data_IF_566415960206
#
_entry.id   IF_566415960206
#
_cell.length_a   1.000
_cell.length_b   1.000
_cell.length_c   1.000
_cell.angle_alpha   90.00
_cell.angle_beta   90.00
_cell.angle_gamma   90.00
#
_symmetry.space_group_name_H-M   'P 1'
#
loop_
_entity.id
_entity.type
_entity.pdbx_description
1 polymer ?
#
# COMPACT_ATOMS: atom_id res chain seq x y z
N UNK A 1 -12.07 -11.59 0.76
CA UNK A 1 -12.80 -10.70 0.37
C UNK A 1 -12.91 -9.72 -0.94
N UNK A 2 -13.69 -9.29 -2.03
CA UNK A 2 -13.62 -9.09 -3.13
C UNK A 2 -13.69 -7.52 -3.32
N UNK A 3 -12.56 -6.87 -4.08
CA UNK A 3 -13.34 -5.31 -3.82
C UNK A 3 -13.87 -4.84 -4.89
N UNK A 4 -15.13 -4.59 -5.42
CA UNK A 4 -16.10 -4.30 -6.52
C UNK A 4 -15.27 -4.02 -8.02
N UNK A 5 -14.83 -2.63 -7.47
CA UNK A 5 -13.43 -1.80 -8.64
C UNK A 5 -12.58 -1.90 -7.89
N UNK A 6 -10.90 -3.00 -8.62
CA UNK A 6 -9.90 -3.03 -7.95
C UNK A 6 -9.09 -1.89 -8.75
N UNK A 7 -9.38 -1.15 -10.14
CA UNK A 7 -9.27 -0.12 -10.37
C UNK A 7 -9.55 1.28 -10.21
N UNK A 8 -9.48 1.85 -9.43
CA UNK A 8 -9.74 3.10 -9.01
C UNK A 8 -9.42 4.77 -9.30
N UNK A 9 -8.20 4.52 -10.16
CA UNK A 9 -7.70 5.26 -10.83
C UNK A 9 -7.25 5.47 -12.37
N UNK A 10 -7.60 6.67 -13.22
CA UNK A 10 -7.25 6.52 -14.86
C UNK A 10 -5.69 6.67 -15.00
N UNK A 11 -5.39 6.22 -16.26
CA UNK A 11 -3.54 6.26 -16.76
C UNK A 11 -3.85 7.45 -16.98
N UNK A 12 -4.22 8.26 -17.12
CA UNK A 12 -4.59 9.77 -18.10
C UNK A 12 -4.26 11.25 -16.78
N UNK A 13 -4.90 10.47 -15.68
CA UNK A 13 -4.82 11.24 -14.68
C UNK A 13 -4.14 11.35 -13.24
N UNK A 14 -3.88 12.35 -12.43
CA UNK A 14 -2.81 11.75 -11.65
C UNK A 14 -3.54 10.47 -10.80
N UNK A 15 -2.85 10.05 -9.81
CA UNK A 15 -3.70 9.17 -9.17
C UNK A 15 -4.08 10.08 -7.63
N UNK A 16 -5.12 9.97 -7.22
CA UNK A 16 -5.60 10.68 -6.30
C UNK A 16 -6.38 9.93 -4.91
N UNK A 17 -6.15 8.91 -5.36
CA UNK A 17 -6.76 7.76 -4.02
C UNK A 17 -6.00 6.01 -4.22
N UNK A 18 -5.65 5.54 -3.47
CA UNK A 18 -5.55 4.11 -3.33
C UNK A 18 -6.04 3.22 -2.18
N UNK A 19 -6.20 2.13 -2.93
CA UNK A 19 -6.45 0.61 -1.45
C UNK A 19 -5.55 0.73 -0.26
N UNK A 20 -5.47 1.45 0.75
CA UNK A 20 -4.75 1.22 2.16
C UNK A 20 -5.37 -0.77 2.90
N UNK A 21 -4.72 -1.45 2.83
CA UNK A 21 -5.17 -2.70 3.70
C UNK A 21 -4.44 -2.19 5.34
N UNK A 22 -6.42 -2.61 6.21
CA UNK A 22 -5.78 -1.90 7.62
C UNK A 22 -6.51 -3.54 8.26
N UNK A 23 -5.91 -4.40 9.17
CA UNK A 23 -6.16 -5.43 9.78
C UNK A 23 -7.16 -6.20 8.82
N UNK A 24 -6.29 -6.52 7.45
CA UNK A 24 -6.90 -7.62 6.27
C UNK A 24 -7.71 -6.87 5.38
N UNK A 25 -8.72 -5.57 5.89
CA UNK A 25 -9.45 -5.14 5.24
C UNK A 25 -9.04 -4.00 4.34
N UNK A 26 -9.63 -4.14 3.06
CA UNK A 26 -9.30 -2.47 2.27
C UNK A 26 -10.02 -1.80 2.55
N UNK A 27 -9.03 -0.21 2.41
CA UNK A 27 -9.70 1.04 3.01
C UNK A 27 -9.54 1.97 1.94
N UNK A 28 -10.16 2.63 1.07
CA UNK A 28 -9.86 3.90 0.29
C UNK A 28 -9.66 4.98 1.02
N UNK A 29 -8.09 5.00 0.44
CA UNK A 29 -7.43 6.57 1.16
C UNK A 29 -7.57 7.28 -0.02
N UNK A 30 -7.73 8.98 0.80
CA UNK A 30 -7.02 10.19 -0.61
C UNK A 30 -5.99 10.59 -0.73
N UNK A 31 -5.31 10.79 -1.78
CA UNK A 31 -3.92 10.67 -1.80
C UNK A 31 -3.34 9.90 -2.67
N UNK A 32 -2.09 10.30 -3.11
CA UNK A 32 -0.58 9.26 -4.10
C UNK A 32 -0.54 8.95 -3.09
N UNK A 33 -0.27 6.98 -3.11
CA UNK A 33 0.30 6.26 -2.30
C UNK A 33 1.78 6.56 -2.54
N UNK A 34 2.06 6.57 -0.87
CA UNK A 34 3.77 6.68 -1.16
C UNK A 34 4.72 5.32 -1.36
N UNK A 35 5.56 5.77 -2.12
CA UNK A 35 6.53 4.58 -2.89
C UNK A 35 7.10 4.52 -1.35
N UNK A 36 7.28 2.98 -1.27
CA UNK A 36 8.14 1.91 -0.06
C UNK A 36 7.84 0.61 -0.35
N UNK A 37 8.54 0.11 0.27
CA UNK A 37 8.60 -1.25 0.50
C UNK A 37 8.27 -1.55 1.86
N UNK A 38 7.62 -2.85 2.22
CA UNK A 38 7.43 -3.55 3.25
C UNK A 38 8.27 -4.65 4.03
N UNK A 39 8.60 -4.22 4.88
CA UNK A 39 9.85 -5.34 5.45
C UNK A 39 9.46 -6.29 6.22
N UNK A 40 9.75 -7.79 5.52
CA UNK A 40 9.69 -9.05 6.04
C UNK A 40 10.76 -9.25 7.34
N UNK A 41 9.94 -9.12 8.32
CA UNK A 41 11.42 -9.63 9.64
C UNK A 41 11.46 -11.04 9.27
N UNK A 42 12.76 -11.95 8.98
CA UNK A 42 13.31 -12.79 9.02
C UNK A 42 13.57 -13.91 10.24
N UNK A 43 11.97 -14.16 10.82
CA UNK A 43 12.14 -14.50 11.99
C UNK A 43 11.57 -15.77 11.58
N UNK A 44 11.84 -17.08 11.78
CA UNK A 44 11.68 -18.67 11.84
C UNK A 44 10.16 -18.86 12.14
N UNK A 45 9.19 -18.10 12.48
CA UNK A 45 7.89 -17.98 12.85
C UNK A 45 6.99 -18.59 12.04
N UNK A 46 5.65 -18.91 12.06
CA UNK A 46 4.41 -18.95 11.39
C UNK A 46 4.30 -17.59 10.72
N UNK A 47 4.32 -18.03 9.11
CA UNK A 47 4.16 -16.29 8.52
C UNK A 47 2.96 -15.32 8.86
N UNK A 48 3.39 -14.08 10.07
CA UNK A 48 2.57 -13.28 9.93
C UNK A 48 2.14 -12.73 8.65
N UNK A 49 0.43 -12.27 8.23
CA UNK A 49 0.35 -11.88 7.18
C UNK A 49 1.28 -10.74 6.34
N UNK A 50 1.34 -10.60 5.25
CA UNK A 50 1.81 -9.25 5.03
C UNK A 50 1.95 -8.27 5.20
N UNK A 51 0.18 -8.21 6.00
CA UNK A 51 -0.51 -7.03 6.00
C UNK A 51 0.19 -6.54 7.81
N UNK A 52 1.07 -7.15 8.27
CA UNK A 52 1.33 -6.23 9.70
C UNK A 52 2.60 -6.25 9.54
N UNK A 53 3.34 -5.88 8.45
CA UNK A 53 4.82 -5.44 7.84
C UNK A 53 4.63 -3.71 8.23
N UNK A 54 6.25 -3.72 8.71
CA UNK A 54 6.24 -2.09 8.43
C UNK A 54 6.68 -1.85 7.51
N UNK A 55 5.77 -0.80 7.22
CA UNK A 55 5.86 0.34 5.61
C UNK A 55 7.18 1.68 5.68
N UNK A 56 8.05 0.90 5.08
CA UNK A 56 9.53 2.06 5.02
C UNK A 56 9.34 2.51 3.51
N UNK A 57 9.26 4.37 4.00
CA UNK A 57 8.62 5.12 2.54
C UNK A 57 10.41 5.01 2.00
N UNK A 58 10.40 5.40 0.63
CA UNK A 58 11.54 5.92 -0.19
C UNK A 58 11.42 7.22 0.10
N UNK A 59 11.85 8.36 0.50
CA UNK A 59 11.59 9.75 0.50
C UNK A 59 12.24 10.17 -0.52
N UNK A 60 13.48 10.11 -1.01
CA UNK A 60 13.70 10.57 -2.51
C UNK A 60 12.62 10.25 -3.47
N UNK A 61 12.09 9.57 -3.99
CA UNK A 61 11.26 8.71 -4.65
C UNK A 61 9.96 9.55 -4.56
N UNK A 62 9.44 9.31 -3.04
CA UNK A 62 8.28 10.62 -2.88
C UNK A 62 8.63 12.02 -2.84
N UNK A 63 10.10 12.36 -2.91
CA UNK A 63 10.01 14.22 -3.10
C UNK A 63 9.91 14.44 -4.29
N UNK A 64 10.29 13.49 -5.54
CA UNK A 64 10.65 13.64 -6.97
C UNK A 64 9.43 14.47 -7.87
N UNK A 65 7.94 13.60 -6.97
CA UNK A 65 6.94 12.86 -7.63
C UNK A 65 5.87 13.83 -7.58
#
# INVERSE_FOLDING_TARGET
>A
MLVDNPIINSPFEEPARYWAYKEGQPALKEGRRLAGYYLKARTRGPQAALLEEEFVPLELVNTIR
#
